data_IF_809061390340
#
_entry.id   IF_809061390340
#
_cell.length_a   1.000
_cell.length_b   1.000
_cell.length_c   1.000
_cell.angle_alpha   90.00
_cell.angle_beta   90.00
_cell.angle_gamma   90.00
#
_symmetry.space_group_name_H-M   'P 1'
#
loop_
_entity.id
_entity.type
_entity.pdbx_description
1 polymer ?
#
# COMPACT_ATOMS: atom_id res chain seq x y z
N UNK A 1 -47.82 -13.27 63.56
CA UNK A 1 -47.44 -11.88 63.68
C UNK A 1 -45.83 -11.61 63.22
N UNK A 2 -45.72 -11.02 62.54
CA UNK A 2 -44.90 -9.51 62.71
C UNK A 2 -43.08 -9.50 62.68
N UNK A 3 -43.00 -10.03 61.32
CA UNK A 3 -41.64 -8.77 61.49
C UNK A 3 -40.57 -9.33 62.37
N UNK A 4 -39.24 -9.11 61.61
CA UNK A 4 -38.59 -8.58 60.00
C UNK A 4 -37.06 -8.64 60.47
N UNK A 5 -36.09 -9.02 59.99
CA UNK A 5 -34.49 -8.62 59.84
C UNK A 5 -33.70 -9.02 58.17
N UNK A 6 -34.02 -8.31 57.67
CA UNK A 6 -33.16 -7.56 56.85
C UNK A 6 -31.90 -8.89 55.83
N UNK A 7 -32.63 -9.03 55.24
CA UNK A 7 -31.35 -9.92 54.23
C UNK A 7 -30.96 -8.61 53.25
N UNK A 8 -29.46 -8.35 53.37
CA UNK A 8 -28.59 -7.58 53.00
C UNK A 8 -28.62 -8.38 51.56
N UNK A 9 -29.55 -7.55 50.25
CA UNK A 9 -28.86 -7.91 49.19
C UNK A 9 -28.15 -6.82 48.46
N UNK A 10 -26.69 -7.11 49.16
CA UNK A 10 -25.91 -6.03 48.02
C UNK A 10 -25.68 -6.99 46.83
N UNK A 11 -26.25 -5.92 46.14
CA UNK A 11 -26.06 -6.00 44.48
C UNK A 11 -24.26 -6.47 44.43
N UNK A 12 -24.34 -7.86 43.75
CA UNK A 12 -23.56 -8.46 42.96
C UNK A 12 -24.19 -8.21 41.69
N UNK A 13 -23.60 -7.06 41.27
CA UNK A 13 -23.47 -6.69 39.70
C UNK A 13 -22.57 -7.67 39.33
N UNK A 14 -22.47 -8.30 38.08
CA UNK A 14 -21.17 -9.26 37.76
C UNK A 14 -20.36 -7.68 37.06
N UNK A 15 -19.61 -7.60 37.56
CA UNK A 15 -18.57 -6.87 36.61
C UNK A 15 -18.19 -7.09 35.05
N UNK A 16 -19.09 -6.07 34.37
CA UNK A 16 -18.60 -6.27 32.68
C UNK A 16 -17.41 -5.58 32.74
N UNK A 17 -16.70 -6.96 33.30
CA UNK A 17 -14.78 -6.79 32.68
C UNK A 17 -14.78 -6.63 30.96
N UNK A 18 -15.27 -5.29 30.43
CA UNK A 18 -14.70 -4.82 29.46
C UNK A 18 -13.39 -5.09 29.34
N UNK A 19 -12.61 -5.85 28.82
CA UNK A 19 -11.32 -6.82 28.50
C UNK A 19 -11.03 -5.69 27.26
N UNK A 20 -10.67 -4.48 27.30
CA UNK A 20 -10.42 -3.12 26.65
C UNK A 20 -9.36 -4.23 25.54
N UNK A 21 -9.64 -4.88 24.55
CA UNK A 21 -8.57 -5.56 23.74
C UNK A 21 -7.62 -3.92 23.45
N UNK A 22 -5.67 -4.69 23.82
CA UNK A 22 -4.86 -3.52 23.51
C UNK A 22 -5.24 -2.86 22.43
N UNK A 23 -5.46 -1.15 22.34
CA UNK A 23 -5.63 -0.63 21.08
C UNK A 23 -4.26 -0.88 20.36
N UNK A 24 -2.93 -1.33 20.61
CA UNK A 24 -2.41 -1.67 20.06
C UNK A 24 -1.35 -3.22 19.94
N UNK A 25 -1.37 -3.62 18.85
CA UNK A 25 -1.02 -4.90 18.46
C UNK A 25 0.90 -5.09 18.16
N UNK A 26 1.12 -5.18 18.82
CA UNK A 26 2.83 -5.60 18.54
C UNK A 26 2.86 -6.36 17.78
N UNK A 27 2.18 -7.73 17.86
CA UNK A 27 2.86 -8.86 16.94
C UNK A 27 2.48 -7.98 15.30
N UNK A 28 1.40 -7.36 15.27
CA UNK A 28 1.21 -7.00 13.80
C UNK A 28 1.87 -6.07 13.42
N UNK A 29 2.35 -4.77 14.69
CA UNK A 29 3.47 -3.69 14.79
C UNK A 29 4.59 -4.74 13.95
N UNK A 30 5.21 -5.48 15.02
CA UNK A 30 6.39 -5.90 14.28
C UNK A 30 6.78 -6.77 12.94
N UNK A 31 5.57 -7.47 12.90
CA UNK A 31 5.28 -8.00 11.26
C UNK A 31 5.44 -6.58 9.71
N UNK A 32 4.88 -6.07 10.12
CA UNK A 32 4.66 -4.92 9.94
C UNK A 32 5.64 -4.12 9.66
N UNK A 33 6.88 -4.26 10.42
CA UNK A 33 7.42 -3.12 10.09
C UNK A 33 7.45 -1.87 11.26
N UNK A 34 6.52 -1.27 11.40
CA UNK A 34 5.97 -0.51 12.02
C UNK A 34 6.86 -0.21 13.33
N UNK A 35 7.50 1.63 12.95
CA UNK A 35 7.73 2.23 14.31
C UNK A 35 6.83 2.35 15.80
N UNK A 36 7.24 3.11 15.96
CA UNK A 36 5.95 3.38 17.73
C UNK A 36 5.13 4.52 17.34
N UNK A 37 4.54 4.95 15.87
CA UNK A 37 3.91 5.64 15.23
C UNK A 37 2.90 4.60 14.65
N UNK A 38 3.44 3.46 14.16
CA UNK A 38 2.78 2.84 13.19
C UNK A 38 3.08 2.71 11.34
N UNK A 39 3.99 3.33 11.36
CA UNK A 39 4.17 3.81 10.21
C UNK A 39 6.08 3.50 10.11
N UNK A 40 6.44 3.47 8.83
CA UNK A 40 7.82 3.08 8.11
C UNK A 40 8.44 3.70 7.11
N UNK A 41 9.69 3.47 6.65
CA UNK A 41 10.09 4.64 5.04
C UNK A 41 9.55 2.99 4.19
N UNK A 42 9.19 3.97 3.16
CA UNK A 42 8.75 3.26 1.71
C UNK A 42 9.68 4.17 0.71
N UNK A 43 9.35 3.82 -0.86
CA UNK A 43 9.83 4.81 -1.67
C UNK A 43 8.87 4.93 -2.60
N UNK A 44 8.39 6.47 -2.36
CA UNK A 44 7.10 6.86 -3.87
C UNK A 44 8.40 7.63 -5.14
N UNK A 45 7.48 7.32 -6.07
CA UNK A 45 7.76 7.39 -7.45
C UNK A 45 6.59 8.01 -8.13
N UNK A 46 6.99 9.19 -8.58
CA UNK A 46 6.29 10.09 -9.44
C UNK A 46 6.33 9.20 -11.06
N UNK A 47 5.49 8.84 -11.60
CA UNK A 47 5.79 8.94 -13.55
C UNK A 47 5.70 9.88 -13.95
N UNK A 48 6.53 10.33 -15.54
CA UNK A 48 5.86 11.30 -16.06
C UNK A 48 5.96 10.99 -17.69
N UNK A 49 5.70 11.54 -18.58
CA UNK A 49 6.29 11.06 -19.49
C UNK A 49 7.86 11.01 -20.24
N UNK A 50 7.92 9.67 -20.57
CA UNK A 50 9.86 9.76 -20.80
C UNK A 50 10.50 10.75 -22.59
N UNK A 51 11.30 10.61 -22.45
CA UNK A 51 11.58 11.43 -24.16
C UNK A 51 11.89 10.27 -25.40
N UNK A 52 11.25 9.02 -24.67
CA UNK A 52 11.12 8.15 -25.97
C UNK A 52 10.24 8.68 -26.97
N UNK A 53 10.33 8.25 -28.16
CA UNK A 53 9.35 8.54 -29.10
C UNK A 53 9.32 7.13 -30.45
N UNK A 54 8.58 6.49 -30.60
CA UNK A 54 7.90 5.07 -30.81
C UNK A 54 6.91 5.79 -31.69
N UNK A 55 6.73 5.72 -32.88
CA UNK A 55 6.07 5.83 -33.93
C UNK A 55 4.84 4.56 -34.22
N UNK A 56 5.67 3.59 -34.49
CA UNK A 56 4.56 2.39 -34.26
C UNK A 56 3.64 1.90 -33.06
N UNK A 57 2.66 2.20 -33.15
CA UNK A 57 1.11 2.30 -32.42
C UNK A 57 1.58 1.04 -31.76
N UNK A 58 1.59 -0.31 -32.60
CA UNK A 58 1.66 -1.95 -31.99
C UNK A 58 2.74 -1.83 -31.20
N UNK A 59 3.44 -1.66 -31.40
CA UNK A 59 4.91 -1.78 -30.41
C UNK A 59 4.49 -0.62 -29.33
N UNK A 60 4.28 0.58 -29.20
CA UNK A 60 3.73 1.44 -27.94
C UNK A 60 2.71 0.46 -27.17
N UNK A 61 1.64 -0.05 -27.65
CA UNK A 61 0.45 -0.74 -27.39
C UNK A 61 1.12 -2.18 -26.39
N UNK A 62 1.75 -3.07 -26.80
CA UNK A 62 2.38 -4.05 -26.58
C UNK A 62 3.66 -3.41 -25.45
N UNK A 63 4.01 -2.45 -25.55
CA UNK A 63 5.24 -1.91 -24.27
C UNK A 63 4.64 -2.09 -22.85
N UNK A 64 3.10 -1.15 -23.12
CA UNK A 64 2.36 -0.35 -21.91
C UNK A 64 1.33 -2.11 -21.46
N UNK A 65 1.32 -3.04 -22.06
CA UNK A 65 0.64 -4.11 -22.05
C UNK A 65 1.78 -4.93 -21.02
N UNK A 66 3.67 -5.18 -21.32
CA UNK A 66 4.47 -5.63 -20.21
C UNK A 66 4.26 -4.20 -19.20
N UNK A 67 3.89 -2.93 -19.39
CA UNK A 67 4.23 -2.28 -18.19
C UNK A 67 2.87 -2.42 -17.32
N UNK A 68 1.39 -3.04 -17.50
CA UNK A 68 0.50 -3.39 -16.80
C UNK A 68 1.05 -4.94 -16.15
N UNK A 69 1.46 -5.71 -17.00
CA UNK A 69 2.03 -6.84 -16.59
C UNK A 69 3.13 -7.03 -15.45
N UNK A 70 3.98 -5.88 -15.46
CA UNK A 70 5.09 -5.69 -14.62
C UNK A 70 4.72 -5.61 -13.31
N UNK A 71 3.81 -4.14 -13.33
CA UNK A 71 2.97 -3.89 -12.14
C UNK A 71 2.33 -4.88 -11.60
N UNK A 72 1.75 -5.53 -12.03
CA UNK A 72 0.82 -6.95 -11.50
C UNK A 72 2.10 -7.73 -11.05
N UNK A 73 2.94 -8.36 -11.41
CA UNK A 73 4.47 -9.15 -11.17
C UNK A 73 4.81 -8.62 -9.53
N UNK A 74 5.27 -7.19 -9.77
CA UNK A 74 5.79 -6.34 -8.32
C UNK A 74 4.37 -6.39 -7.57
N UNK A 75 3.72 -6.44 -7.65
CA UNK A 75 2.07 -6.36 -6.71
C UNK A 75 2.43 -7.43 -5.96
N UNK A 76 2.16 -8.69 -6.34
CA UNK A 76 2.29 -10.32 -6.10
C UNK A 76 3.76 -9.99 -5.49
N UNK A 77 4.20 -9.75 -6.08
CA UNK A 77 5.99 -10.37 -5.17
C UNK A 77 5.76 -9.17 -3.47
N UNK A 78 5.09 -8.23 -3.39
CA UNK A 78 4.81 -7.27 -2.44
C UNK A 78 5.75 -5.91 -2.21
N UNK A 79 6.73 -5.96 -3.51
CA UNK A 79 7.43 -5.30 -3.96
C UNK A 79 6.80 -3.89 -4.00
N UNK A 80 5.62 -3.92 -4.90
CA UNK A 80 4.81 -3.01 -5.57
C UNK A 80 3.34 -2.86 -4.24
N UNK A 81 3.03 -1.96 -3.76
CA UNK A 81 2.28 -1.79 -2.95
C UNK A 81 0.92 -1.03 -3.21
N UNK A 82 1.47 0.61 -3.88
CA UNK A 82 -0.10 1.50 -4.60
C UNK A 82 0.85 1.57 -5.92
N UNK A 83 0.24 1.25 -6.77
CA UNK A 83 -0.03 2.04 -8.50
C UNK A 83 -1.49 2.42 -9.05
N UNK A 84 -0.93 3.56 -9.77
CA UNK A 84 -2.26 4.47 -10.10
C UNK A 84 -2.24 5.31 -10.62
N UNK A 85 -2.88 5.51 -11.64
CA UNK A 85 -2.74 7.14 -12.98
C UNK A 85 -3.14 8.18 -11.70
N UNK A 86 -2.05 9.63 -12.08
CA UNK A 86 -2.57 10.57 -11.32
C UNK A 86 -3.62 11.29 -12.41
N UNK A 87 -5.06 11.75 -12.37
CA UNK A 87 -5.35 13.00 -12.74
C UNK A 87 -4.39 14.07 -13.33
N UNK A 88 -5.37 14.65 -14.65
CA UNK A 88 -4.97 15.93 -15.07
C UNK A 88 -4.23 16.96 -14.30
N UNK A 89 -2.60 17.27 -14.26
CA UNK A 89 -2.24 18.04 -13.20
C UNK A 89 -1.48 19.05 -14.26
N UNK A 90 -0.69 19.88 -13.53
CA UNK A 90 -0.03 20.59 -13.66
C UNK A 90 1.91 20.86 -13.83
N UNK A 91 1.91 19.50 -13.65
CA UNK A 91 2.95 19.34 -13.50
C UNK A 91 3.38 18.03 -14.34
N UNK A 92 2.57 17.56 -15.24
CA UNK A 92 2.36 16.47 -15.96
C UNK A 92 3.31 14.88 -15.60
N UNK A 93 2.75 14.72 -14.56
CA UNK A 93 2.85 13.44 -14.23
C UNK A 93 1.80 12.59 -14.24
N UNK A 94 1.98 11.58 -14.26
CA UNK A 94 1.21 10.01 -15.11
C UNK A 94 0.53 9.33 -14.14
N UNK A 95 1.32 9.15 -13.07
CA UNK A 95 1.09 7.92 -12.06
C UNK A 95 1.88 8.07 -10.57
N UNK A 96 1.42 7.18 -9.75
CA UNK A 96 2.74 7.09 -8.05
C UNK A 96 2.47 5.84 -8.56
N UNK A 97 3.99 5.48 -8.19
CA UNK A 97 4.09 4.04 -7.11
C UNK A 97 4.34 4.28 -6.10
N UNK A 98 4.08 3.43 -4.71
CA UNK A 98 4.79 3.18 -3.30
C UNK A 98 5.27 1.47 -3.03
N UNK A 99 6.69 2.09 -3.52
CA UNK A 99 7.11 0.67 -3.17
C UNK A 99 7.50 0.46 -1.80
N UNK A 100 7.29 -1.10 -0.99
CA UNK A 100 8.16 -1.61 -0.23
C UNK A 100 9.40 -1.92 0.28
N UNK A 101 10.15 -1.42 -0.41
CA UNK A 101 11.81 -1.06 -0.41
C UNK A 101 11.79 0.33 -0.11
N UNK A 102 12.75 0.72 1.12
CA UNK A 102 13.40 2.06 1.56
C UNK A 102 14.43 2.45 0.42
N UNK A 103 15.35 2.04 -0.07
CA UNK A 103 16.37 1.69 -1.24
C UNK A 103 15.86 1.96 -2.24
N UNK A 104 16.31 3.46 -2.81
CA UNK A 104 16.03 3.87 -4.17
C UNK A 104 16.86 3.46 -5.27
N UNK A 105 17.79 2.83 -4.54
CA UNK A 105 18.95 2.65 -5.62
C UNK A 105 18.00 1.02 -6.13
N UNK A 106 17.72 0.17 -5.56
CA UNK A 106 17.26 -0.89 -5.49
C UNK A 106 15.57 -1.10 -6.07
N UNK A 107 15.04 0.54 -5.61
CA UNK A 107 13.63 0.67 -6.50
C UNK A 107 13.73 1.21 -8.20
N UNK A 108 14.77 1.49 -8.00
CA UNK A 108 15.14 2.23 -9.65
C UNK A 108 15.92 0.73 -10.33
N UNK A 109 16.12 0.15 -10.10
CA UNK A 109 16.43 -1.56 -10.50
C UNK A 109 14.96 -1.73 -10.89
N UNK A 110 13.84 -2.33 -9.71
CA UNK A 110 12.87 -2.42 -10.09
C UNK A 110 12.28 -2.00 -11.04
N UNK A 111 12.21 -0.79 -10.98
CA UNK A 111 11.57 0.43 -12.38
C UNK A 111 12.66 0.08 -13.76
N UNK A 112 13.34 -0.77 -13.80
CA UNK A 112 14.03 -0.83 -15.15
C UNK A 112 13.29 -2.73 -15.86
N UNK A 113 12.59 -3.29 -14.62
CA UNK A 113 12.18 -4.10 -15.57
C UNK A 113 10.54 -3.96 -16.42
N UNK A 114 10.24 -2.73 -16.71
CA UNK A 114 9.47 -2.41 -17.07
C UNK A 114 9.94 -1.56 -18.33
N UNK A 115 8.91 -2.75 -19.18
CA UNK A 115 9.42 -2.25 -20.71
C UNK A 115 9.18 -0.58 -21.26
N UNK A 116 8.07 0.25 -20.80
CA UNK A 116 7.51 1.54 -20.77
C UNK A 116 8.70 2.13 -20.52
N UNK A 117 9.17 1.83 -19.57
CA UNK A 117 10.57 2.69 -18.25
C UNK A 117 11.61 2.53 -19.86
N UNK A 118 11.68 1.14 -19.57
CA UNK A 118 13.35 0.98 -20.56
C UNK A 118 12.91 1.42 -21.71
N UNK A 119 12.35 1.53 -22.35
CA UNK A 119 12.26 2.02 -24.11
C UNK A 119 12.10 3.41 -23.86
N UNK A 120 12.08 4.55 -22.29
CA UNK A 120 11.48 5.84 -22.29
C UNK A 120 10.62 6.26 -22.75
N UNK A 121 9.41 5.25 -22.53
CA UNK A 121 8.19 6.09 -22.91
C UNK A 121 7.64 6.88 -21.42
N UNK A 122 8.12 5.62 -20.29
CA UNK A 122 8.12 6.10 -18.98
C UNK A 122 9.14 6.85 -18.38
N UNK A 123 9.44 8.58 -17.90
CA UNK A 123 10.45 8.47 -16.93
C UNK A 123 9.71 8.94 -15.78
N UNK A 124 10.54 8.86 -14.55
CA UNK A 124 10.26 8.87 -12.86
C UNK A 124 11.15 9.70 -12.57
N UNK A 125 10.51 10.17 -11.37
CA UNK A 125 11.54 10.54 -9.93
C UNK A 125 11.00 9.75 -8.95
N UNK A 126 12.55 9.75 -7.84
CA UNK A 126 12.32 8.75 -7.00
C UNK A 126 12.26 9.48 -5.27
N UNK A 127 11.52 9.72 -4.52
CA UNK A 127 11.55 10.10 -3.18
C UNK A 127 11.67 8.96 -2.18
N UNK A 128 11.92 9.64 -0.95
CA UNK A 128 12.19 8.48 0.54
C UNK A 128 10.53 9.03 1.08
N UNK A 129 9.83 8.05 1.53
CA UNK A 129 8.28 8.48 1.74
C UNK A 129 8.23 7.75 3.03
N UNK A 130 7.82 8.50 3.69
CA UNK A 130 7.50 7.85 5.39
C UNK A 130 5.88 7.60 5.65
N UNK A 131 5.16 6.85 5.20
CA UNK A 131 4.19 5.84 5.30
C UNK A 131 3.92 4.82 6.47
N UNK A 132 2.12 5.30 6.51
CA UNK A 132 1.30 4.08 7.31
C UNK A 132 2.28 2.81 7.01
N UNK A 133 2.56 2.00 8.12
CA UNK A 133 2.65 0.23 8.00
C UNK A 133 1.94 -0.71 7.59
N UNK A 134 0.50 -0.30 7.63
CA UNK A 134 -0.45 -0.62 7.36
C UNK A 134 -0.74 -0.97 5.37
N UNK A 135 0.33 -0.66 5.39
CA UNK A 135 -0.13 -0.09 3.62
C UNK A 135 -0.36 -1.57 2.48
N UNK A 136 0.44 -2.30 3.23
CA UNK A 136 0.56 -3.60 2.65
C UNK A 136 -0.51 -4.73 2.67
N UNK A 137 -1.22 -4.45 4.24
CA UNK A 137 -2.27 -5.22 4.18
C UNK A 137 -3.87 -4.74 3.62
N UNK A 138 -3.96 -3.85 2.71
CA UNK A 138 -4.70 -2.96 1.89
C UNK A 138 -5.22 -4.16 0.67
N UNK A 139 -3.58 -4.60 -0.07
CA UNK A 139 -3.26 -5.65 -0.96
C UNK A 139 -4.34 -7.07 -0.85
N UNK A 140 -4.35 -7.61 0.44
CA UNK A 140 -5.14 -8.78 0.39
C UNK A 140 -6.73 -8.03 0.34
N UNK A 141 -7.53 -7.13 1.11
CA UNK A 141 -8.42 -6.53 0.33
C UNK A 141 -8.66 -6.08 -1.00
N UNK A 142 -7.83 -5.15 -2.04
CA UNK A 142 -7.67 -5.26 -3.07
C UNK A 142 -7.97 -6.46 -3.95
N UNK A 143 -7.61 -7.29 -3.49
CA UNK A 143 -7.59 -8.99 -4.65
C UNK A 143 -8.79 -9.41 -4.23
N UNK A 144 -9.84 -9.03 -3.07
CA UNK A 144 -11.26 -9.68 -3.32
C UNK A 144 -12.45 -8.47 -3.62
N UNK A 145 -11.89 -7.62 -4.13
CA UNK A 145 -12.63 -6.63 -4.81
C UNK A 145 -12.37 -5.91 -6.12
N UNK A 146 -11.25 -6.91 -6.39
CA UNK A 146 -11.02 -6.53 -8.25
C UNK A 146 -11.82 -7.71 -8.85
N UNK A 147 -12.71 -7.37 -9.74
CA UNK A 147 -13.21 -8.11 -11.22
C UNK A 147 -12.28 -8.53 -11.97
N UNK A 148 -11.71 -7.47 -12.21
CA UNK A 148 -10.96 -8.82 -13.52
C UNK A 148 -9.69 -7.26 -13.34
N UNK A 149 -8.31 -7.83 -13.55
CA UNK A 149 -7.05 -7.51 -12.94
C UNK A 149 -6.67 -6.97 -14.78
N UNK A 150 -6.11 -5.84 -14.66
CA UNK A 150 -5.79 -4.77 -15.91
C UNK A 150 -4.66 -5.46 -16.89
#
# INVERSE_FOLDING_TARGET
>A
MKNLLILCLFLVSPFLVFSQKPVYDKNLADSLGADDYGMKSYTLVMLKTGSGNIEDKARVDSLFRGHLDNIGRLAEAGELIVAGPLGKNSNNYRGIYIFDEPDKAKVAELLQTDPAIKEDLLAYDIYSWYGSAALPVYLETHSKIEKIRP
#
